data_IF_634628228694
#
_entry.id   IF_634628228694
#
_cell.length_a   1.000
_cell.length_b   1.000
_cell.length_c   1.000
_cell.angle_alpha   90.00
_cell.angle_beta   90.00
_cell.angle_gamma   90.00
#
_symmetry.space_group_name_H-M   'P 1'
#
loop_
_entity.id
_entity.type
_entity.pdbx_description
1 polymer ?
#
# COMPACT_ATOMS: atom_id res chain seq x y z
N UNK A 1 -11.22 110.19 -13.02
CA UNK A 1 -10.05 109.95 -14.26
C UNK A 1 -9.40 108.70 -13.31
N UNK A 2 -8.97 107.71 -14.08
CA UNK A 2 -7.54 106.88 -13.77
C UNK A 2 -8.01 105.89 -12.92
N UNK A 3 -7.88 104.24 -12.95
CA UNK A 3 -7.14 103.65 -14.16
C UNK A 3 -7.26 102.21 -13.53
N UNK A 4 -8.00 101.33 -14.59
CA UNK A 4 -8.78 100.29 -13.36
C UNK A 4 -7.09 99.60 -14.18
N UNK A 5 -6.66 98.76 -13.11
CA UNK A 5 -5.58 98.01 -13.29
C UNK A 5 -5.93 96.32 -13.37
N UNK A 6 -6.05 95.66 -14.06
CA UNK A 6 -6.45 94.39 -14.05
C UNK A 6 -5.68 93.42 -13.87
N UNK A 7 -5.45 92.86 -12.88
CA UNK A 7 -4.60 91.94 -12.46
C UNK A 7 -5.07 90.65 -12.73
N UNK A 8 -4.63 90.16 -14.20
CA UNK A 8 -4.90 88.36 -14.95
C UNK A 8 -4.23 87.63 -13.62
N UNK A 9 -4.75 86.99 -12.85
CA UNK A 9 -4.38 86.00 -11.85
C UNK A 9 -4.57 84.59 -12.42
N UNK A 10 -3.10 84.26 -13.13
CA UNK A 10 -3.34 83.02 -13.93
C UNK A 10 -3.40 81.81 -12.60
N UNK A 11 -4.54 81.32 -12.52
CA UNK A 11 -4.91 80.32 -11.60
C UNK A 11 -4.66 78.73 -12.26
N UNK A 12 -3.69 78.20 -11.52
CA UNK A 12 -2.69 76.83 -11.87
C UNK A 12 -4.02 76.37 -11.31
N UNK A 13 -4.61 75.27 -11.87
CA UNK A 13 -5.31 74.41 -10.62
C UNK A 13 -4.29 73.56 -10.01
N UNK A 14 -4.41 73.65 -9.22
CA UNK A 14 -3.46 72.79 -8.12
C UNK A 14 -4.71 71.87 -7.91
N UNK A 15 -4.43 70.35 -8.76
CA UNK A 15 -4.98 69.20 -9.23
C UNK A 15 -5.02 68.37 -8.09
N UNK A 16 -5.07 68.67 -6.83
CA UNK A 16 -5.26 67.53 -5.50
C UNK A 16 -5.26 66.17 -6.36
N UNK A 17 -4.63 65.79 -7.26
CA UNK A 17 -5.07 63.99 -7.21
C UNK A 17 -5.32 63.73 -5.51
N UNK A 18 -6.06 63.02 -4.94
CA UNK A 18 -6.83 62.63 -3.80
C UNK A 18 -6.17 60.98 -4.73
N UNK A 19 -4.69 60.52 -4.11
CA UNK A 19 -4.60 59.41 -4.19
C UNK A 19 -5.76 58.38 -3.40
N UNK A 20 -6.57 57.47 -4.13
CA UNK A 20 -7.28 56.79 -3.15
C UNK A 20 -6.08 55.55 -3.28
N UNK A 21 -5.04 55.32 -2.81
CA UNK A 21 -5.01 54.36 -2.00
C UNK A 21 -6.28 52.95 -1.65
N UNK A 22 -6.01 52.26 -3.05
CA UNK A 22 -6.69 51.00 -3.30
C UNK A 22 -5.82 50.34 -1.97
N UNK A 23 -5.83 50.01 -0.81
CA UNK A 23 -4.90 49.20 -0.07
C UNK A 23 -5.55 47.95 -1.16
N UNK A 24 -4.18 47.32 -1.45
CA UNK A 24 -4.29 46.03 -2.82
C UNK A 24 -4.12 45.07 -1.38
N UNK A 25 -5.14 44.28 -0.83
CA UNK A 25 -5.40 43.54 -0.27
C UNK A 25 -4.59 42.10 -0.61
N UNK A 26 -3.68 41.99 -0.18
CA UNK A 26 -2.78 41.08 -0.41
C UNK A 26 -3.40 39.35 -0.31
N UNK A 27 -3.99 39.07 -1.12
CA UNK A 27 -4.34 37.69 -0.95
C UNK A 27 -3.32 36.79 -1.29
N UNK A 28 -3.15 36.02 0.15
CA UNK A 28 -2.00 34.60 0.00
C UNK A 28 -1.90 33.84 -0.99
N UNK A 29 -0.63 34.02 -1.60
CA UNK A 29 -1.04 33.36 -3.09
C UNK A 29 -1.26 31.60 -2.36
N UNK A 30 -2.22 30.83 -2.62
CA UNK A 30 -2.39 29.16 -2.16
C UNK A 30 -1.53 28.34 -3.12
N UNK A 31 -0.93 27.72 -2.73
CA UNK A 31 -0.15 26.76 -3.45
C UNK A 31 -0.81 25.84 -4.47
N UNK A 32 -0.66 25.71 -5.37
CA UNK A 32 -1.74 24.75 -6.43
C UNK A 32 -0.66 23.55 -7.05
N UNK A 33 -0.98 22.13 -7.80
CA UNK A 33 -0.19 21.29 -7.39
C UNK A 33 0.58 21.37 -8.32
N UNK A 34 0.69 22.10 -9.64
CA UNK A 34 1.91 22.46 -10.57
C UNK A 34 3.37 23.53 -9.53
N UNK A 35 2.89 23.58 -8.53
CA UNK A 35 4.03 24.14 -7.57
C UNK A 35 4.98 22.84 -7.07
N UNK A 36 3.96 22.02 -6.59
CA UNK A 36 4.83 21.00 -6.13
C UNK A 36 5.79 20.43 -6.54
N UNK A 37 5.79 20.24 -8.13
CA UNK A 37 6.63 19.66 -9.15
C UNK A 37 7.70 20.39 -9.27
N UNK A 38 7.84 21.40 -9.34
CA UNK A 38 9.34 22.44 -9.11
C UNK A 38 10.03 21.99 -7.77
N UNK A 39 9.92 21.27 -6.65
CA UNK A 39 10.38 21.23 -5.63
C UNK A 39 10.18 19.12 -5.20
N UNK A 40 9.78 18.84 -5.39
CA UNK A 40 9.27 17.61 -5.13
C UNK A 40 8.87 16.60 -6.21
N UNK A 41 9.86 16.86 -6.94
CA UNK A 41 10.01 15.94 -8.44
C UNK A 41 9.93 14.48 -7.88
N UNK A 42 10.90 14.09 -7.19
CA UNK A 42 10.80 12.29 -6.91
C UNK A 42 9.84 11.83 -6.02
N UNK A 43 9.00 13.05 -5.37
CA UNK A 43 7.47 12.48 -4.67
C UNK A 43 6.29 12.12 -5.63
N UNK A 44 6.57 13.41 -6.53
CA UNK A 44 5.55 13.87 -7.64
C UNK A 44 5.42 12.50 -8.75
N UNK A 45 6.53 12.17 -8.82
CA UNK A 45 7.13 10.75 -9.89
C UNK A 45 6.78 9.78 -9.37
N UNK A 46 6.19 9.62 -8.17
CA UNK A 46 6.19 8.27 -7.20
C UNK A 46 4.46 8.28 -7.50
N UNK A 47 3.91 9.33 -7.36
CA UNK A 47 2.57 9.48 -7.44
C UNK A 47 2.32 9.06 -8.29
N UNK A 48 2.82 9.94 -9.78
CA UNK A 48 2.49 9.87 -10.74
C UNK A 48 2.62 8.33 -11.67
N UNK A 49 3.59 7.65 -10.71
CA UNK A 49 4.09 6.19 -11.84
C UNK A 49 3.40 5.43 -10.76
N UNK A 50 2.90 5.52 -9.41
CA UNK A 50 2.66 4.41 -8.92
C UNK A 50 1.51 4.79 -7.56
N UNK A 51 1.25 6.11 -7.65
CA UNK A 51 0.13 6.22 -6.39
C UNK A 51 -1.38 5.98 -6.47
N UNK A 52 -1.49 5.00 -7.20
CA UNK A 52 -2.80 4.59 -7.27
C UNK A 52 -3.79 5.56 -7.58
N UNK A 53 -4.68 5.33 -6.79
CA UNK A 53 -6.11 6.51 -6.76
C UNK A 53 -5.09 8.02 -5.69
N UNK A 54 -4.27 7.58 -5.03
CA UNK A 54 -3.70 8.59 -4.76
C UNK A 54 -3.44 10.01 -5.98
N UNK A 55 -3.03 9.20 -7.11
CA UNK A 55 -2.71 10.13 -8.40
C UNK A 55 -4.11 10.63 -8.89
N UNK A 56 -5.53 9.80 -8.89
CA UNK A 56 -6.45 10.54 -9.44
C UNK A 56 -7.67 11.00 -8.57
N UNK A 57 -8.07 10.25 -7.47
CA UNK A 57 -8.85 10.83 -6.38
C UNK A 57 -8.14 12.05 -5.43
N UNK A 58 -6.88 12.24 -5.10
CA UNK A 58 -6.79 12.87 -4.29
C UNK A 58 -5.47 13.73 -4.48
N UNK A 59 -5.34 14.90 -4.62
CA UNK A 59 -5.02 16.27 -4.69
C UNK A 59 -3.44 16.14 -3.86
N UNK A 60 -2.28 16.71 -4.33
CA UNK A 60 -1.27 17.06 -3.39
C UNK A 60 -1.70 17.82 -2.25
N UNK A 61 -2.73 18.86 -2.29
CA UNK A 61 -2.78 19.69 -0.93
C UNK A 61 -4.05 19.27 -0.17
N UNK A 62 -4.54 18.02 -0.97
CA UNK A 62 -5.51 17.27 0.05
C UNK A 62 -5.32 16.21 0.76
N UNK A 63 -4.16 16.27 0.68
CA UNK A 63 -3.23 15.45 1.93
C UNK A 63 -2.30 15.92 2.69
N UNK A 64 -1.23 16.89 1.51
CA UNK A 64 -0.74 18.23 2.51
C UNK A 64 -1.20 19.73 3.08
N UNK A 65 -2.18 19.69 3.77
CA UNK A 65 -2.85 20.34 4.05
C UNK A 65 -1.85 21.65 5.00
N UNK A 66 -1.02 21.60 5.28
CA UNK A 66 0.19 22.58 5.73
C UNK A 66 1.58 22.60 4.80
N UNK A 67 2.26 23.57 5.11
CA UNK A 67 3.41 23.42 4.14
C UNK A 67 4.61 24.21 4.94
N UNK A 68 5.42 23.58 5.44
CA UNK A 68 6.93 24.24 7.06
C UNK A 68 7.54 25.40 5.81
N UNK A 69 7.50 26.43 6.69
CA UNK A 69 7.21 26.19 8.35
C UNK A 69 6.27 26.80 9.09
N UNK A 70 4.99 26.70 7.95
CA UNK A 70 3.87 27.34 8.52
C UNK A 70 3.27 27.15 9.19
N UNK A 71 3.55 25.07 9.20
CA UNK A 71 3.09 24.05 9.83
C UNK A 71 3.35 22.59 10.08
N UNK A 72 3.45 22.07 11.15
CA UNK A 72 4.50 20.92 11.32
C UNK A 72 3.16 19.59 11.05
N UNK A 73 2.11 19.59 11.10
CA UNK A 73 1.03 18.52 10.92
C UNK A 73 0.49 18.57 9.70
N UNK A 74 1.86 18.70 8.35
CA UNK A 74 1.49 18.54 6.87
C UNK A 74 0.35 17.26 6.61
N UNK A 75 0.51 15.99 7.16
CA UNK A 75 -0.53 15.07 6.61
C UNK A 75 -1.15 14.35 7.57
N UNK A 76 -3.02 14.40 7.06
CA UNK A 76 -3.81 13.57 8.03
C UNK A 76 -3.48 12.69 8.13
N UNK A 77 -4.24 11.98 9.22
CA UNK A 77 -4.22 9.84 9.48
C UNK A 77 -4.95 9.45 8.19
N UNK A 78 -4.35 8.21 7.99
CA UNK A 78 -4.84 7.77 6.91
C UNK A 78 -6.02 7.50 6.99
N UNK A 79 -7.10 7.24 8.31
CA UNK A 79 -8.00 6.75 8.78
C UNK A 79 -9.14 7.63 8.69
N UNK A 80 -8.16 9.08 7.92
CA UNK A 80 -9.74 10.28 7.34
C UNK A 80 -10.09 9.85 6.50
N UNK A 81 -9.69 9.35 5.22
CA UNK A 81 -10.14 8.74 4.44
C UNK A 81 -10.73 7.21 4.34
N UNK A 82 -9.61 6.20 4.77
CA UNK A 82 -9.38 4.81 4.84
C UNK A 82 -10.15 4.62 5.90
N UNK A 83 -11.29 4.35 5.97
CA UNK A 83 -12.18 3.43 7.79
C UNK A 83 -12.46 2.22 7.41
N UNK A 84 -12.64 1.26 8.63
CA UNK A 84 -12.70 -0.03 8.82
C UNK A 84 -14.15 -0.41 7.97
N UNK A 85 -14.80 0.60 7.40
CA UNK A 85 -16.27 0.39 6.82
C UNK A 85 -16.32 0.16 5.84
N UNK A 86 -14.93 0.70 4.77
CA UNK A 86 -14.98 0.11 3.20
C UNK A 86 -14.14 -1.26 3.33
N UNK A 87 -13.31 -1.47 4.68
CA UNK A 87 -12.48 -2.81 4.70
C UNK A 87 -12.08 -3.07 5.64
N UNK A 88 -11.74 -4.46 6.33
CA UNK A 88 -11.69 -4.65 7.53
C UNK A 88 -9.97 -4.61 7.99
N UNK A 89 -9.35 -4.81 6.83
CA UNK A 89 -7.70 -4.10 7.09
C UNK A 89 -7.09 -2.94 7.38
N UNK A 90 -8.33 -2.01 7.18
CA UNK A 90 -8.04 -0.27 7.77
C UNK A 90 -8.22 -0.39 9.12
N UNK A 91 -8.76 -0.96 9.80
CA UNK A 91 -9.00 -1.61 11.55
C UNK A 91 -7.53 -1.48 11.79
N UNK A 92 -6.65 -1.12 11.51
CA UNK A 92 -4.96 -1.90 11.65
C UNK A 92 -4.37 -0.25 11.66
N UNK A 93 -3.46 0.03 13.24
CA UNK A 93 -2.78 1.21 13.26
C UNK A 93 -1.70 0.97 12.42
N UNK A 94 -0.53 2.08 12.37
CA UNK A 94 0.57 2.15 11.82
C UNK A 94 0.50 1.88 10.20
N UNK A 95 -0.16 2.31 9.61
CA UNK A 95 -0.39 1.94 8.03
C UNK A 95 1.01 2.48 7.30
N UNK A 96 1.54 3.34 7.69
CA UNK A 96 3.09 4.05 7.32
C UNK A 96 3.89 2.79 7.17
N UNK A 97 3.74 2.02 8.21
CA UNK A 97 5.07 0.57 8.47
C UNK A 97 4.99 -0.01 7.28
N UNK A 98 4.03 -0.33 6.22
CA UNK A 98 3.87 -1.13 5.25
C UNK A 98 3.36 -0.53 3.98
N UNK A 99 2.35 0.63 3.88
CA UNK A 99 1.82 1.17 2.88
C UNK A 99 3.06 3.06 2.76
N UNK A 100 3.63 2.88 1.26
CA UNK A 100 3.79 4.33 1.50
C UNK A 100 2.83 5.11 0.95
N UNK A 101 2.94 6.29 1.63
CA UNK A 101 1.72 7.39 1.34
C UNK A 101 1.67 7.50 -0.43
N UNK A 102 2.98 7.89 -1.33
CA UNK A 102 3.09 8.29 -2.67
C UNK A 102 3.05 6.72 -3.72
N UNK A 103 2.91 5.72 -3.14
CA UNK A 103 2.92 4.58 -3.66
C UNK A 103 2.25 3.71 -2.72
N UNK A 104 1.03 3.57 -2.33
CA UNK A 104 0.81 3.02 -1.36
C UNK A 104 0.64 1.36 -1.58
N UNK A 105 0.08 0.88 -2.73
CA UNK A 105 0.40 -0.37 -3.22
C UNK A 105 1.67 -1.16 -3.40
N UNK A 106 2.89 -0.61 -3.31
CA UNK A 106 4.40 -1.20 -3.58
C UNK A 106 4.78 -1.12 -2.04
N UNK A 107 4.56 -2.51 -1.60
CA UNK A 107 5.31 -3.15 -0.41
C UNK A 107 6.25 -4.27 -0.53
N UNK A 108 7.24 -4.25 -0.13
CA UNK A 108 7.80 -5.39 0.13
C UNK A 108 7.39 -5.94 1.66
N UNK A 109 7.21 -6.97 1.30
CA UNK A 109 6.76 -7.78 2.55
C UNK A 109 7.60 -8.76 3.46
N UNK A 110 8.94 -8.74 2.53
CA UNK A 110 10.03 -9.13 3.41
C UNK A 110 10.56 -7.78 4.28
N UNK A 111 10.71 -6.64 4.32
CA UNK A 111 11.34 -5.48 4.89
C UNK A 111 10.29 -5.78 6.13
N UNK A 112 9.31 -6.55 6.27
CA UNK A 112 8.43 -5.74 7.46
C UNK A 112 8.38 -6.65 8.31
N UNK A 113 8.78 -6.93 9.85
CA UNK A 113 8.96 -7.78 11.11
C UNK A 113 8.02 -8.91 10.65
N UNK A 114 6.73 -7.94 10.92
CA UNK A 114 5.56 -9.21 11.14
C UNK A 114 4.12 -9.05 10.42
N UNK A 115 3.37 -9.42 10.15
CA UNK A 115 2.19 -9.21 8.81
C UNK A 115 1.30 -9.72 9.27
N UNK A 116 1.53 -10.89 10.18
CA UNK A 116 0.54 -11.69 10.30
C UNK A 116 -1.00 -11.40 11.17
N UNK A 117 -0.66 -10.56 11.95
CA UNK A 117 -2.02 -9.63 12.59
C UNK A 117 -2.93 -9.12 11.40
N UNK A 118 -2.03 -8.67 10.21
CA UNK A 118 -2.82 -7.85 9.11
C UNK A 118 -3.19 -9.02 7.99
N UNK A 119 -2.99 -9.96 8.09
CA UNK A 119 -3.30 -10.90 7.39
C UNK A 119 -4.25 -11.74 8.00
N UNK A 120 -4.67 -11.87 8.72
CA UNK A 120 -5.51 -12.38 9.84
C UNK A 120 -7.14 -11.37 9.69
N UNK A 121 -6.91 -9.77 9.56
CA UNK A 121 -7.98 -9.31 9.40
C UNK A 121 -9.27 -9.54 8.21
N UNK A 122 -8.41 -10.22 7.08
CA UNK A 122 -9.82 -10.92 6.22
C UNK A 122 -8.83 -12.43 6.02
N UNK A 123 -8.37 -13.47 6.69
CA UNK A 123 -7.77 -14.46 6.38
C UNK A 123 -7.91 -15.42 7.63
N UNK A 124 -8.82 -15.29 8.30
CA UNK A 124 -8.71 -15.75 9.89
C UNK A 124 -9.11 -17.08 9.66
N UNK A 125 -9.59 -17.77 8.62
CA UNK A 125 -10.48 -19.21 8.41
C UNK A 125 -8.82 -19.48 8.55
N UNK A 126 -7.50 -19.40 8.15
CA UNK A 126 -6.70 -19.47 7.51
C UNK A 126 -5.55 -19.86 9.23
N UNK A 127 -5.54 -18.80 9.92
CA UNK A 127 -5.22 -19.32 11.38
C UNK A 127 -6.09 -19.88 12.23
N UNK A 128 -7.01 -20.53 12.36
CA UNK A 128 -7.78 -21.58 12.54
C UNK A 128 -7.64 -22.57 12.18
N UNK A 129 -6.84 -22.64 11.03
CA UNK A 129 -6.45 -24.19 9.89
C UNK A 129 -5.36 -24.63 10.77
N UNK A 130 -4.04 -23.79 10.67
CA UNK A 130 -3.39 -23.81 11.42
C UNK A 130 -3.04 -23.85 13.39
N UNK A 131 -4.10 -23.51 13.76
CA UNK A 131 -4.24 -24.08 14.93
C UNK A 131 -5.16 -24.98 15.33
N UNK A 132 -6.25 -25.63 14.26
CA UNK A 132 -6.53 -26.84 14.24
C UNK A 132 -5.67 -28.54 13.90
N UNK A 133 -4.64 -27.86 13.05
CA UNK A 133 -3.23 -28.73 12.67
C UNK A 133 -2.34 -27.81 12.76
N UNK A 134 -1.50 -28.51 14.06
CA UNK A 134 -0.11 -27.31 14.27
C UNK A 134 0.60 -28.65 13.35
N UNK A 135 1.73 -27.94 13.19
CA UNK A 135 3.09 -28.32 12.31
C UNK A 135 4.05 -27.05 12.81
N UNK A 136 5.34 -27.36 12.64
CA UNK A 136 6.36 -26.63 12.86
C UNK A 136 5.88 -25.22 11.82
N UNK A 137 5.23 -25.14 10.94
CA UNK A 137 5.20 -23.90 10.55
C UNK A 137 3.74 -23.01 11.32
N UNK A 138 3.78 -23.53 12.17
CA UNK A 138 2.78 -22.57 13.10
C UNK A 138 3.31 -21.05 13.89
N UNK A 139 4.54 -21.87 14.00
CA UNK A 139 5.73 -20.64 14.21
C UNK A 139 6.11 -19.64 13.28
N UNK A 140 5.82 -19.76 12.17
CA UNK A 140 6.29 -18.78 11.09
C UNK A 140 5.19 -17.52 11.03
N UNK A 141 6.07 -16.75 10.47
CA UNK A 141 4.85 -15.91 9.91
C UNK A 141 4.18 -16.19 8.74
N UNK A 142 3.20 -14.96 8.12
CA UNK A 142 2.64 -15.62 6.78
C UNK A 142 3.45 -15.05 6.03
N UNK A 143 4.18 -14.13 6.10
CA UNK A 143 5.38 -13.90 4.67
C UNK A 143 6.23 -14.48 4.52
N UNK A 144 6.42 -15.66 5.36
CA UNK A 144 7.33 -16.58 5.07
C UNK A 144 7.26 -17.95 4.31
N UNK A 145 6.13 -17.41 4.12
CA UNK A 145 5.63 -18.40 2.56
C UNK A 145 4.93 -17.50 1.70
N UNK A 146 4.26 -16.64 1.75
CA UNK A 146 3.23 -15.38 1.29
C UNK A 146 4.39 -14.07 1.05
N UNK A 147 5.21 -14.02 0.48
CA UNK A 147 6.38 -13.08 0.32
C UNK A 147 5.86 -11.39 -0.29
N UNK A 148 4.33 -12.12 -1.28
CA UNK A 148 3.62 -10.87 -1.81
C UNK A 148 2.24 -11.24 -1.60
N UNK A 149 1.53 -10.08 -1.80
CA UNK A 149 0.57 -9.98 -1.18
C UNK A 149 -0.40 -10.77 -2.72
N UNK A 150 -0.88 -12.13 -2.20
CA UNK A 150 -1.80 -13.18 -3.05
C UNK A 150 -0.78 -13.84 -4.08
N UNK A 151 0.57 -13.84 -3.70
CA UNK A 151 1.71 -14.90 -4.01
C UNK A 151 1.56 -15.84 -2.76
N UNK A 152 2.09 -17.08 -3.47
CA UNK A 152 2.86 -18.24 -2.55
C UNK A 152 4.27 -18.92 -2.87
N UNK A 153 5.15 -18.74 -1.99
CA UNK A 153 6.19 -19.95 -2.60
C UNK A 153 5.92 -20.97 -2.54
N UNK A 154 6.59 -22.34 -3.72
CA UNK A 154 6.11 -23.28 -3.38
C UNK A 154 6.74 -24.23 -2.66
N UNK A 155 6.10 -25.38 -1.97
CA UNK A 155 6.89 -26.29 -0.95
C UNK A 155 8.12 -26.57 -1.11
N UNK A 156 8.46 -26.49 -2.60
CA UNK A 156 10.05 -27.30 -2.68
C UNK A 156 11.52 -26.30 -2.52
N UNK A 157 10.62 -25.28 -2.50
CA UNK A 157 11.81 -24.23 -2.17
C UNK A 157 12.38 -24.62 -1.08
N UNK A 158 11.99 -25.65 0.29
CA UNK A 158 12.39 -25.74 1.32
C UNK A 158 12.54 -27.18 1.39
N UNK A 159 11.64 -27.96 0.88
CA UNK A 159 11.46 -29.50 0.99
C UNK A 159 11.91 -30.14 -0.21
N UNK A 160 12.30 -31.38 -0.02
CA UNK A 160 12.66 -32.24 -0.79
C UNK A 160 11.38 -33.31 -1.29
N UNK A 161 11.38 -33.95 -2.22
CA UNK A 161 9.70 -34.55 -2.58
C UNK A 161 10.03 -35.94 -2.26
N UNK A 162 9.05 -36.38 -1.74
CA UNK A 162 8.85 -37.77 -1.67
C UNK A 162 8.95 -38.90 -2.39
N UNK A 163 9.13 -38.53 -3.57
CA UNK A 163 9.61 -39.18 -5.43
C UNK A 163 10.15 -38.51 -6.00
N UNK A 164 11.21 -38.49 -7.00
CA UNK A 164 11.96 -37.84 -7.29
C UNK A 164 11.15 -36.88 -8.45
N UNK A 165 10.43 -37.38 -9.26
CA UNK A 165 9.63 -36.77 -10.14
C UNK A 165 8.19 -36.25 -9.18
N UNK A 166 8.15 -35.28 -8.13
CA UNK A 166 6.75 -34.94 -7.50
C UNK A 166 7.21 -33.70 -8.19
N UNK A 167 5.92 -33.18 -8.51
CA UNK A 167 6.21 -31.82 -8.62
C UNK A 167 4.94 -30.87 -7.66
N UNK A 168 4.63 -29.81 -7.12
CA UNK A 168 4.61 -28.76 -6.25
C UNK A 168 2.38 -29.43 -6.24
N UNK A 169 2.25 -29.78 -7.26
CA UNK A 169 0.69 -30.40 -7.51
C UNK A 169 0.34 -31.10 -6.98
N UNK A 170 1.50 -32.07 -7.27
CA UNK A 170 1.07 -33.78 -6.56
C UNK A 170 1.34 -33.35 -5.01
N UNK A 171 2.02 -32.55 -4.23
CA UNK A 171 2.11 -32.00 -2.94
C UNK A 171 0.63 -32.05 -2.39
N UNK A 172 0.09 -31.45 -3.04
CA UNK A 172 -1.09 -30.63 -2.83
C UNK A 172 -2.54 -31.82 -2.68
N UNK A 173 -2.13 -32.84 -3.27
CA UNK A 173 -2.64 -34.09 -3.67
C UNK A 173 -3.27 -34.89 -2.06
N UNK A 174 -2.40 -34.53 -1.32
CA UNK A 174 -2.03 -35.14 0.08
C UNK A 174 -2.07 -34.29 1.18
N UNK A 175 -1.08 -33.20 0.39
CA UNK A 175 -0.90 -32.27 1.84
C UNK A 175 -1.84 -31.12 1.85
N UNK A 176 -1.96 -30.03 2.92
CA UNK A 176 -2.80 -28.84 2.67
C UNK A 176 -1.54 -27.78 3.15
N UNK A 177 -1.46 -26.61 2.93
CA UNK A 177 -0.40 -25.81 2.72
C UNK A 177 -0.58 -25.08 4.44
N UNK A 178 -1.79 -24.77 4.81
CA UNK A 178 -2.04 -24.66 6.02
C UNK A 178 -2.25 -25.70 7.13
N UNK A 179 -1.85 -26.74 6.72
CA UNK A 179 -2.32 -27.80 7.60
C UNK A 179 -1.40 -29.18 7.10
N UNK A 180 -0.12 -29.09 6.96
CA UNK A 180 0.40 -29.70 6.21
C UNK A 180 0.55 -31.48 6.34
N UNK A 181 0.87 -31.03 8.08
CA UNK A 181 0.77 -32.86 8.70
C UNK A 181 -1.33 -33.14 8.66
N UNK A 182 -1.99 -32.62 8.47
CA UNK A 182 -3.33 -33.25 8.66
C UNK A 182 -3.50 -33.58 6.85
N UNK A 183 -2.48 -35.18 6.67
CA UNK A 183 -2.37 -35.65 5.15
C UNK A 183 -3.99 -36.33 5.06
N UNK A 184 -4.40 -35.70 4.13
CA UNK A 184 -5.84 -36.44 3.11
C UNK A 184 -5.50 -36.26 2.04
N UNK A 185 -5.64 -37.50 1.49
CA UNK A 185 -5.76 -37.88 0.14
C UNK A 185 -6.62 -37.10 -0.75
N UNK A 186 -6.65 -36.60 -1.99
CA UNK A 186 -7.85 -35.69 -2.44
C UNK A 186 -7.40 -37.12 -3.96
N UNK A 187 -8.82 -37.05 -4.55
CA UNK A 187 -9.08 -37.64 -5.68
C UNK A 187 -8.11 -39.32 -5.98
N UNK A 188 -7.35 -39.33 -7.07
CA UNK A 188 -7.14 -40.71 -7.94
C UNK A 188 -5.56 -40.17 -7.59
N UNK A 189 -4.86 -41.03 -6.34
CA UNK A 189 -3.55 -40.55 -6.04
C UNK A 189 -2.53 -41.61 -6.95
N UNK A 190 -1.86 -41.78 -8.02
CA UNK A 190 -1.13 -42.71 -8.98
C UNK A 190 -0.39 -43.55 -7.87
N UNK A 191 -0.35 -45.21 -8.27
CA UNK A 191 0.83 -45.87 -7.34
C UNK A 191 1.60 -45.56 -7.14
N UNK A 192 2.52 -44.61 -7.61
CA UNK A 192 3.69 -44.67 -8.07
C UNK A 192 4.32 -43.43 -6.55
N UNK A 193 3.41 -42.19 -6.68
CA UNK A 193 3.48 -41.70 -5.76
C UNK A 193 3.82 -41.84 -4.17
N UNK A 194 2.71 -43.39 -3.81
CA UNK A 194 2.86 -43.68 -2.62
C UNK A 194 4.35 -44.58 -2.18
N UNK A 195 5.54 -44.80 -3.62
CA UNK A 195 6.30 -45.46 -3.14
C UNK A 195 7.57 -44.57 -2.58
N UNK A 196 7.89 -43.59 -2.37
CA UNK A 196 8.24 -42.60 -1.31
C UNK A 196 8.24 -43.58 0.18
N UNK A 197 6.78 -43.49 0.34
CA UNK A 197 6.84 -44.82 1.39
C UNK A 197 6.49 -45.78 1.71
N UNK A 198 6.16 -46.61 0.78
CA UNK A 198 5.64 -48.10 0.33
C UNK A 198 6.40 -48.95 -0.79
N UNK A 199 7.77 -48.76 -0.64
CA UNK A 199 8.17 -49.02 -2.05
C UNK A 199 8.16 -50.47 -2.04
N UNK A 200 8.13 -51.32 -1.00
CA UNK A 200 7.64 -53.00 -1.24
C UNK A 200 6.34 -53.02 -1.85
N UNK A 201 5.35 -52.57 -1.05
CA UNK A 201 3.84 -52.98 -1.40
C UNK A 201 3.54 -52.16 -3.04
N UNK A 202 4.15 -51.25 -3.37
CA UNK A 202 4.46 -50.70 -4.68
C UNK A 202 4.79 -51.88 -5.65
N UNK A 203 5.55 -52.13 -5.55
CA UNK A 203 6.39 -52.92 -6.45
C UNK A 203 5.61 -54.29 -6.48
N UNK A 204 5.24 -54.56 -5.58
CA UNK A 204 4.54 -55.99 -5.56
C UNK A 204 2.80 -55.92 -6.45
N UNK A 205 2.74 -54.52 -6.24
CA UNK A 205 1.80 -54.11 -7.66
C UNK A 205 1.85 -54.04 -8.62
N UNK A 206 2.97 -53.66 -8.97
CA UNK A 206 3.93 -52.97 -10.19
C UNK A 206 4.27 -54.59 -10.85
N UNK A 207 4.55 -55.52 -10.24
CA UNK A 207 4.93 -56.74 -10.73
C UNK A 207 3.39 -57.56 -10.83
N UNK A 208 2.65 -57.13 -10.58
CA UNK A 208 1.62 -58.35 -10.29
C UNK A 208 0.47 -57.82 -11.20
N UNK A 209 -0.20 -56.88 -11.56
CA UNK A 209 -1.24 -56.33 -11.88
C UNK A 209 -2.24 -56.26 -10.77
#
# INVERSE_FOLDING_TARGET
MRKKVLVIVVGCPLIMLLSAFLGAESHPLKLVGDDCVKYHLGEVQDVVERGGLHKTEVGCTDCHEEHPPKGENTIPTCDSCHGPEDHTHYALENCASCHHPHHPLEMDLAQIDEVKAACLTCHSDQAREMENHPSEHAGLDCKECHMAHGEATECMECHEPHVHDMVYQDCLSCHKPHGPTAIQFAGNVPSVQCSGCHEGPVQEIDERG
#
